data_IF_819289097154
#
_entry.id   IF_819289097154
#
_cell.length_a   1.000
_cell.length_b   1.000
_cell.length_c   1.000
_cell.angle_alpha   90.00
_cell.angle_beta   90.00
_cell.angle_gamma   90.00
#
_symmetry.space_group_name_H-M   'P 1'
#
loop_
_entity.id
_entity.type
_entity.pdbx_description
1 polymer ?
#
# COMPACT_ATOMS: atom_id res chain seq x y z
N UNK A 1 -8.01 0.81 10.70
CA UNK A 1 -9.20 1.14 11.40
C UNK A 1 -9.69 2.52 10.25
N UNK A 2 -8.41 3.36 10.04
CA UNK A 2 -8.49 4.38 8.89
C UNK A 2 -8.88 4.41 7.56
N UNK A 3 -7.97 2.90 7.27
CA UNK A 3 -8.70 2.10 5.93
C UNK A 3 -9.65 1.49 5.62
N UNK A 4 -10.02 1.04 6.65
CA UNK A 4 -11.12 -0.52 6.88
C UNK A 4 -10.62 -1.24 6.41
N UNK A 5 -9.28 -2.23 6.71
CA UNK A 5 -8.66 -2.35 5.99
C UNK A 5 -9.09 -4.22 6.66
N UNK A 6 -9.42 -5.20 5.63
CA UNK A 6 -9.82 -6.52 6.53
C UNK A 6 -8.80 -7.48 6.89
N UNK A 7 -7.34 -7.03 6.63
CA UNK A 7 -6.03 -7.82 6.68
C UNK A 7 -4.83 -6.94 6.60
N UNK A 8 -3.56 -7.93 6.83
CA UNK A 8 -2.37 -6.97 7.04
C UNK A 8 -1.14 -7.79 6.42
N UNK A 9 -0.17 -7.52 6.03
CA UNK A 9 1.16 -8.05 5.70
C UNK A 9 2.17 -7.68 6.52
N UNK A 10 2.86 -8.73 7.25
CA UNK A 10 4.03 -8.73 8.03
C UNK A 10 5.09 -9.34 6.72
N UNK A 11 5.65 -8.09 6.45
CA UNK A 11 7.37 -8.19 5.73
C UNK A 11 8.04 -7.17 6.26
N UNK A 12 9.61 -7.16 4.76
CA UNK A 12 10.48 -6.41 5.40
C UNK A 12 11.82 -7.17 4.85
N UNK A 13 12.54 -7.43 5.66
CA UNK A 13 13.89 -8.31 5.47
C UNK A 13 12.79 -10.27 5.87
N UNK A 14 13.67 -10.19 6.76
CA UNK A 14 13.32 -11.82 7.23
C UNK A 14 12.67 -11.71 8.18
N UNK A 15 11.15 -11.56 8.75
CA UNK A 15 10.47 -11.51 10.02
C UNK A 15 10.69 -13.01 10.64
N UNK A 16 10.93 -13.99 10.14
CA UNK A 16 10.84 -15.22 11.20
C UNK A 16 12.08 -14.75 12.08
N UNK A 17 13.45 -13.98 11.57
CA UNK A 17 14.65 -14.13 12.11
C UNK A 17 14.20 -13.29 13.69
N UNK A 18 12.79 -12.56 14.01
CA UNK A 18 12.22 -12.14 14.98
C UNK A 18 11.03 -12.37 15.38
N UNK A 19 10.74 -13.77 15.38
CA UNK A 19 9.79 -14.66 15.68
C UNK A 19 8.38 -14.20 16.44
N UNK A 20 10.05 -13.84 17.99
CA UNK A 20 8.82 -13.25 18.96
C UNK A 20 8.06 -12.10 18.63
N UNK A 21 8.44 -11.36 17.96
CA UNK A 21 7.90 -9.77 17.76
C UNK A 21 6.70 -9.90 16.67
N UNK A 22 6.81 -11.32 15.57
CA UNK A 22 6.13 -11.32 14.89
C UNK A 22 4.73 -12.01 15.37
N UNK A 23 5.22 -12.95 16.36
CA UNK A 23 3.84 -13.60 17.24
C UNK A 23 2.99 -12.48 18.38
N UNK A 24 3.70 -11.20 18.90
CA UNK A 24 3.22 -10.55 19.36
C UNK A 24 2.17 -9.45 18.56
N UNK A 25 3.14 -9.31 17.21
CA UNK A 25 2.26 -8.31 16.60
C UNK A 25 0.91 -8.81 16.08
N UNK A 26 0.92 -10.07 15.56
CA UNK A 26 -0.38 -11.38 14.70
C UNK A 26 -1.03 -10.79 16.60
N UNK A 27 -1.06 -11.38 17.64
CA UNK A 27 -1.98 -11.13 18.39
C UNK A 27 -2.64 -9.85 18.83
N UNK A 28 -1.83 -8.97 18.91
CA UNK A 28 -2.34 -7.56 19.47
C UNK A 28 -3.03 -7.05 17.91
N UNK A 29 -2.69 -7.41 16.71
CA UNK A 29 -3.88 -7.22 15.55
C UNK A 29 -5.34 -7.95 15.54
N UNK A 30 -4.92 -9.34 15.60
CA UNK A 30 -6.07 -10.16 15.97
C UNK A 30 -6.92 -9.52 17.15
N UNK A 31 -6.61 -9.11 18.44
CA UNK A 31 -7.15 -8.91 19.52
C UNK A 31 -7.73 -7.69 19.18
N UNK A 32 -7.29 -6.46 18.25
CA UNK A 32 -7.60 -4.76 17.90
C UNK A 32 -8.92 -4.70 16.65
N UNK A 33 -8.69 -6.42 15.82
CA UNK A 33 -9.27 -5.85 14.35
C UNK A 33 -10.45 -7.47 14.59
N UNK A 34 -9.77 -8.21 15.32
CA UNK A 34 -11.23 -9.29 14.96
C UNK A 34 -10.64 -10.96 14.78
N UNK A 35 -10.72 -11.90 15.15
CA UNK A 35 -10.65 -13.03 14.14
C UNK A 35 -10.45 -13.61 13.05
N UNK A 36 -11.19 -12.79 12.42
CA UNK A 36 -11.65 -12.88 11.08
C UNK A 36 -10.37 -11.55 10.20
N UNK A 37 -9.59 -11.54 10.91
CA UNK A 37 -8.64 -9.95 10.35
C UNK A 37 -7.52 -10.74 9.68
N UNK A 38 -7.11 -10.74 8.38
CA UNK A 38 -6.84 -11.52 8.02
C UNK A 38 -5.49 -11.34 8.05
N UNK A 39 -4.24 -12.04 8.61
CA UNK A 39 -2.26 -11.90 8.00
C UNK A 39 -2.27 -12.66 7.89
N UNK A 40 -1.28 -12.15 6.80
CA UNK A 40 -0.33 -13.24 5.74
C UNK A 40 0.83 -12.28 6.49
N UNK A 41 2.39 -13.99 6.22
CA UNK A 41 3.72 -13.65 6.92
C UNK A 41 4.29 -14.04 5.31
N UNK A 42 5.38 -13.16 4.98
CA UNK A 42 6.53 -13.30 4.13
C UNK A 42 7.95 -13.85 4.34
N UNK A 43 7.99 -14.95 4.25
CA UNK A 43 9.60 -15.20 4.81
C UNK A 43 10.10 -16.00 3.10
N UNK A 44 11.72 -15.78 3.46
CA UNK A 44 12.74 -16.52 2.50
C UNK A 44 12.65 -17.96 3.53
N UNK A 45 12.00 -17.96 3.89
CA UNK A 45 12.59 -20.02 4.85
C UNK A 45 13.54 -19.72 5.34
N UNK A 46 14.07 -18.73 5.63
CA UNK A 46 14.97 -18.40 6.97
C UNK A 46 14.89 -18.91 8.14
N UNK A 47 15.12 -19.73 9.09
CA UNK A 47 14.72 -19.58 10.29
C UNK A 47 13.42 -20.33 10.62
N UNK A 48 12.69 -20.87 9.61
CA UNK A 48 11.77 -21.51 10.03
C UNK A 48 11.88 -22.82 10.83
N UNK A 49 10.94 -23.46 11.04
CA UNK A 49 11.31 -24.61 12.00
C UNK A 49 10.00 -25.54 12.78
N UNK A 50 9.49 -26.18 12.82
CA UNK A 50 8.53 -26.76 13.51
C UNK A 50 7.92 -26.44 15.12
N UNK A 51 8.78 -25.50 15.86
CA UNK A 51 8.37 -24.74 17.07
C UNK A 51 7.95 -23.43 16.29
N UNK A 52 8.74 -22.65 15.23
CA UNK A 52 8.19 -20.82 15.23
C UNK A 52 6.75 -21.34 14.10
N UNK A 53 6.08 -22.28 13.15
CA UNK A 53 5.14 -22.62 12.58
C UNK A 53 4.28 -22.82 13.92
N UNK A 54 4.39 -23.58 14.90
CA UNK A 54 3.49 -23.78 15.97
C UNK A 54 3.41 -22.68 16.87
N UNK A 55 4.27 -21.45 16.87
CA UNK A 55 4.60 -19.88 17.49
C UNK A 55 3.08 -19.55 16.91
N UNK A 56 3.11 -19.52 15.08
CA UNK A 56 2.66 -18.57 14.31
C UNK A 56 1.13 -18.81 14.20
N UNK A 57 0.86 -20.48 14.10
CA UNK A 57 -0.69 -21.21 14.35
C UNK A 57 -1.04 -20.96 15.79
N UNK A 58 -0.57 -20.89 16.79
CA UNK A 58 -0.70 -20.13 17.92
C UNK A 58 -1.64 -18.59 18.14
N UNK A 59 -0.09 -17.99 17.24
CA UNK A 59 -0.64 -16.58 17.81
C UNK A 59 -1.95 -15.95 16.66
N UNK A 60 -2.41 -17.00 15.77
CA UNK A 60 -3.44 -16.69 14.83
C UNK A 60 -3.04 -16.04 13.40
N UNK A 61 -2.27 -16.60 12.48
CA UNK A 61 -1.03 -16.74 11.71
C UNK A 61 -2.94 -17.39 10.95
N UNK A 62 -2.76 -16.36 9.57
CA UNK A 62 -3.54 -17.25 8.66
C UNK A 62 -3.29 -17.28 6.95
N UNK A 63 -2.30 -17.04 6.76
CA UNK A 63 -1.33 -17.07 5.60
C UNK A 63 -0.02 -17.06 5.88
N UNK A 64 1.09 -18.21 4.85
CA UNK A 64 2.43 -17.72 4.85
C UNK A 64 2.98 -17.72 3.41
N UNK A 65 3.47 -16.90 3.09
CA UNK A 65 3.91 -17.18 1.35
C UNK A 65 5.82 -16.65 1.93
N UNK A 66 5.90 -17.94 0.70
CA UNK A 66 7.43 -18.06 0.97
C UNK A 66 8.03 -17.76 -0.55
N UNK A 67 9.59 -17.19 -0.47
CA UNK A 67 9.90 -16.10 -1.44
C UNK A 67 11.10 -16.83 -1.27
N UNK A 68 11.56 -18.24 -1.94
CA UNK A 68 12.80 -18.76 -2.19
C UNK A 68 12.77 -19.49 -3.24
N UNK A 69 14.09 -19.36 -3.95
CA UNK A 69 14.73 -19.98 -5.12
C UNK A 69 15.32 -21.25 -4.97
N UNK A 70 15.57 -21.60 -3.68
CA UNK A 70 16.38 -22.21 -3.63
C UNK A 70 15.49 -23.63 -2.65
N UNK A 71 15.89 -25.09 -3.98
CA UNK A 71 14.98 -26.06 -3.61
C UNK A 71 15.39 -26.88 -2.18
N UNK A 72 16.55 -26.68 -1.37
CA UNK A 72 16.48 -27.16 -0.59
C UNK A 72 15.82 -26.84 0.75
N UNK A 73 15.15 -25.56 0.10
CA UNK A 73 14.44 -24.92 1.57
C UNK A 73 12.65 -24.83 1.29
N UNK A 74 12.38 -25.65 0.28
CA UNK A 74 11.12 -26.05 -0.19
C UNK A 74 10.65 -27.08 0.72
N UNK A 75 11.39 -27.82 1.54
CA UNK A 75 10.82 -29.04 2.63
C UNK A 75 10.41 -28.18 3.37
N UNK A 76 11.07 -26.80 3.64
CA UNK A 76 10.25 -26.09 5.35
C UNK A 76 8.56 -25.67 4.70
N UNK A 77 8.45 -25.50 3.29
CA UNK A 77 7.29 -25.03 2.98
C UNK A 77 6.18 -26.64 3.46
N UNK A 78 6.44 -27.76 2.95
CA UNK A 78 6.02 -28.64 3.62
C UNK A 78 5.80 -28.92 5.27
N UNK A 79 6.63 -28.30 6.00
CA UNK A 79 6.94 -28.34 7.55
C UNK A 79 5.16 -27.46 7.64
N UNK A 80 4.75 -26.31 6.98
CA UNK A 80 3.71 -25.43 7.00
C UNK A 80 2.54 -25.89 6.85
N UNK A 81 2.27 -26.87 5.80
CA UNK A 81 1.08 -27.27 5.56
C UNK A 81 0.43 -28.00 6.41
N UNK A 82 0.84 -28.45 7.07
CA UNK A 82 -0.01 -29.33 8.32
C UNK A 82 -0.34 -27.95 9.94
N UNK A 83 -0.25 -27.00 9.46
CA UNK A 83 -0.97 -25.70 10.34
C UNK A 83 -2.35 -25.09 9.49
N UNK A 84 -2.96 -24.52 10.71
CA UNK A 84 -4.25 -23.90 10.07
C UNK A 84 -4.26 -23.23 9.11
N UNK A 85 -2.47 -22.48 8.94
CA UNK A 85 -3.12 -21.46 8.03
C UNK A 85 -2.89 -21.37 6.00
N UNK A 86 -3.25 -20.74 5.57
CA UNK A 86 -3.42 -20.83 4.12
C UNK A 86 -1.81 -20.61 3.39
N UNK A 87 -1.00 -22.02 2.76
CA UNK A 87 0.18 -22.36 3.01
C UNK A 87 0.86 -21.70 0.90
N UNK A 88 1.59 -20.78 0.54
CA UNK A 88 1.30 -20.96 -0.88
C UNK A 88 3.10 -20.38 -0.86
N UNK A 89 3.41 -20.05 -1.93
CA UNK A 89 4.62 -19.47 -2.49
C UNK A 89 4.47 -17.65 -2.87
N UNK A 90 5.44 -16.70 -3.20
CA UNK A 90 5.26 -15.30 -3.85
C UNK A 90 6.27 -15.64 -4.21
N UNK A 91 6.31 -15.39 -6.16
CA UNK A 91 8.03 -15.39 -6.65
C UNK A 91 7.61 -14.28 -7.50
N UNK A 92 8.80 -13.57 -7.95
CA UNK A 92 8.72 -12.79 -9.40
C UNK A 92 9.02 -13.65 -10.34
N UNK A 93 7.76 -13.19 -11.52
CA UNK A 93 7.72 -13.92 -13.04
C UNK A 93 8.81 -13.36 -13.54
N UNK A 94 10.36 -13.71 -13.60
CA UNK A 94 11.01 -13.24 -14.09
C UNK A 94 11.01 -13.98 -15.55
N UNK A 95 11.87 -13.37 -16.97
CA UNK A 95 11.45 -13.66 -18.18
C UNK A 95 12.29 -14.55 -18.39
N UNK A 96 11.74 -15.94 -19.25
CA UNK A 96 13.42 -16.84 -19.39
C UNK A 96 12.90 -18.08 -19.02
N UNK A 97 13.15 -19.11 -20.24
CA UNK A 97 12.61 -20.37 -20.07
C UNK A 97 12.90 -21.06 -18.74
N UNK A 98 14.49 -20.89 -18.44
CA UNK A 98 14.70 -21.46 -16.92
C UNK A 98 13.69 -20.79 -15.72
N UNK A 99 13.60 -19.97 -15.78
CA UNK A 99 12.68 -19.23 -14.26
C UNK A 99 11.58 -19.98 -14.69
N UNK A 100 11.20 -20.04 -15.91
CA UNK A 100 9.89 -20.50 -16.25
C UNK A 100 9.28 -21.69 -15.67
N UNK A 101 10.66 -22.37 -16.29
CA UNK A 101 10.62 -24.23 -15.79
C UNK A 101 10.71 -24.12 -14.37
N UNK A 102 11.26 -23.46 -13.27
CA UNK A 102 11.35 -23.12 -12.31
C UNK A 102 10.58 -23.06 -11.35
N UNK A 103 9.18 -22.28 -11.68
CA UNK A 103 8.17 -22.35 -11.02
C UNK A 103 7.63 -22.86 -11.08
N UNK A 104 7.37 -23.55 -12.63
CA UNK A 104 6.83 -24.94 -12.90
C UNK A 104 6.93 -26.09 -11.90
N UNK A 105 8.07 -26.37 -12.04
CA UNK A 105 8.82 -27.53 -10.50
C UNK A 105 8.22 -26.50 -9.28
N UNK A 106 8.29 -25.39 -9.07
CA UNK A 106 8.03 -25.13 -7.85
C UNK A 106 6.35 -25.46 -7.40
N UNK A 107 5.44 -25.13 -8.93
CA UNK A 107 4.13 -25.19 -8.59
C UNK A 107 4.15 -26.54 -8.64
N UNK A 108 4.70 -27.88 -9.29
CA UNK A 108 4.63 -29.25 -9.13
C UNK A 108 4.34 -29.35 -7.30
N UNK A 109 6.10 -29.38 -6.89
CA UNK A 109 6.03 -29.33 -5.54
C UNK A 109 5.10 -28.90 -4.78
N UNK A 110 4.68 -27.51 -4.40
CA UNK A 110 3.24 -27.22 -3.69
C UNK A 110 1.99 -28.14 -4.30
N UNK A 111 1.81 -28.09 -5.08
CA UNK A 111 0.71 -29.47 -5.18
C UNK A 111 0.82 -30.68 -4.62
N UNK A 112 1.78 -30.94 -4.67
CA UNK A 112 2.19 -32.82 -3.93
C UNK A 112 2.24 -32.47 -2.95
N UNK A 113 2.53 -31.26 -2.42
CA UNK A 113 2.59 -31.34 -0.50
C UNK A 113 1.29 -30.56 0.07
N UNK A 114 0.13 -30.75 -0.96
CA UNK A 114 -1.17 -29.97 -0.57
C UNK A 114 -1.25 -28.48 -0.41
N UNK A 115 -0.14 -27.43 -0.91
CA UNK A 115 -0.05 -26.14 -0.32
C UNK A 115 -1.45 -26.08 -1.45
N UNK A 116 -1.68 -24.45 -0.82
CA UNK A 116 -3.03 -23.22 -1.71
C UNK A 116 -2.82 -22.56 -2.68
N UNK A 117 -1.91 -22.17 -2.86
CA UNK A 117 -1.21 -20.93 -4.46
C UNK A 117 0.11 -21.01 -5.05
N UNK A 118 0.13 -20.36 -5.15
CA UNK A 118 1.41 -19.65 -6.06
C UNK A 118 1.13 -18.46 -6.58
N UNK A 119 1.76 -17.54 -6.13
CA UNK A 119 1.49 -16.32 -6.67
C UNK A 119 2.55 -15.71 -6.97
N UNK A 120 2.55 -14.99 -9.06
CA UNK A 120 3.60 -14.52 -9.06
C UNK A 120 3.21 -12.55 -9.59
N UNK A 121 4.31 -12.13 -8.76
CA UNK A 121 4.36 -11.01 -9.11
C UNK A 121 5.16 -10.51 -10.15
N UNK A 122 5.06 -9.42 -11.31
CA UNK A 122 5.27 -8.75 -12.27
C UNK A 122 6.39 -8.16 -11.90
N UNK A 123 7.82 -8.52 -12.29
CA UNK A 123 8.98 -8.11 -12.13
C UNK A 123 9.34 -6.86 -12.40
N UNK A 124 9.57 -6.18 -11.90
CA UNK A 124 9.69 -4.81 -12.03
C UNK A 124 10.95 -4.00 -11.70
N UNK A 125 11.58 -2.94 -12.19
CA UNK A 125 12.52 -2.38 -12.03
C UNK A 125 12.42 -1.09 -10.35
N UNK A 126 13.42 -1.13 -9.74
CA UNK A 126 13.35 -0.28 -8.58
C UNK A 126 14.32 0.15 -8.50
N UNK A 127 15.23 1.31 -8.01
CA UNK A 127 16.15 1.88 -7.90
C UNK A 127 17.21 0.57 -7.01
N UNK A 128 16.62 0.04 -6.60
CA UNK A 128 17.81 -0.84 -5.90
C UNK A 128 18.52 -2.31 -6.73
N UNK A 129 17.73 -2.56 -7.87
CA UNK A 129 17.88 -3.74 -8.75
C UNK A 129 18.14 -3.25 -9.99
N UNK A 130 18.09 -1.77 -10.63
CA UNK A 130 17.97 -1.48 -11.92
C UNK A 130 19.44 -1.89 -12.59
N UNK A 131 20.23 -1.50 -11.65
CA UNK A 131 21.59 -1.86 -12.54
C UNK A 131 22.12 -3.58 -12.70
N UNK A 132 21.40 -4.18 -11.87
CA UNK A 132 21.42 -5.29 -11.92
C UNK A 132 20.66 -6.11 -13.01
N UNK A 133 19.43 -5.73 -13.08
CA UNK A 133 17.92 -6.45 -14.13
C UNK A 133 18.90 -5.61 -15.64
N UNK A 134 19.73 -4.27 -15.38
CA UNK A 134 19.67 -4.06 -17.03
C UNK A 134 21.10 -4.42 -17.33
N UNK A 135 21.91 -5.54 -16.52
CA UNK A 135 23.00 -6.01 -16.68
C UNK A 135 22.98 -7.33 -17.31
N UNK A 136 21.36 -7.64 -17.13
CA UNK A 136 21.22 -9.45 -17.28
C UNK A 136 20.30 -9.08 -18.74
N UNK A 137 20.33 -7.83 -19.22
CA UNK A 137 19.68 -7.71 -20.39
C UNK A 137 18.34 -7.23 -20.39
N UNK A 138 17.30 -7.11 -19.15
CA UNK A 138 16.30 -6.73 -19.48
C UNK A 138 15.91 -5.69 -19.38
N UNK A 139 14.59 -4.94 -19.81
CA UNK A 139 14.14 -3.51 -20.29
C UNK A 139 12.56 -3.25 -19.59
N UNK A 140 12.43 -2.38 -19.43
CA UNK A 140 11.57 -1.62 -19.10
C UNK A 140 10.14 -2.01 -20.46
N UNK A 141 9.30 -2.55 -19.81
CA UNK A 141 7.71 -2.39 -20.93
C UNK A 141 7.59 -1.17 -21.18
N UNK A 142 7.17 -0.87 -23.23
CA UNK A 142 7.25 0.27 -23.50
C UNK A 142 6.11 0.99 -22.78
N UNK A 143 4.89 0.40 -22.62
CA UNK A 143 3.55 1.06 -21.75
C UNK A 143 3.72 1.36 -19.95
N UNK A 144 4.81 1.09 -19.04
CA UNK A 144 5.02 0.71 -18.43
C UNK A 144 6.03 2.26 -17.89
N UNK A 145 5.83 2.42 -16.50
CA UNK A 145 7.25 3.49 -15.81
C UNK A 145 8.31 2.30 -15.43
N UNK A 146 7.84 1.22 -14.83
CA UNK A 146 8.76 -0.06 -14.36
C UNK A 146 8.82 -1.52 -14.59
N UNK A 147 7.82 -1.54 -14.84
CA UNK A 147 7.64 -3.29 -15.31
C UNK A 147 8.95 -4.27 -16.15
N UNK A 148 8.97 -4.92 -16.07
CA UNK A 148 10.08 -5.84 -17.10
C UNK A 148 9.16 -6.12 -18.08
N UNK A 149 10.02 -5.80 -19.38
CA UNK A 149 9.04 -6.43 -20.68
C UNK A 149 9.03 -8.37 -20.84
N UNK A 150 7.95 -8.93 -21.06
CA UNK A 150 7.99 -10.30 -20.71
C UNK A 150 7.61 -11.09 -19.68
N UNK A 151 8.25 -10.15 -18.63
CA UNK A 151 6.75 -10.35 -17.28
C UNK A 151 5.60 -11.02 -17.38
N UNK A 152 5.18 -10.52 -17.50
CA UNK A 152 3.50 -10.51 -17.63
C UNK A 152 3.22 -12.21 -18.73
N UNK A 153 4.00 -12.02 -19.93
CA UNK A 153 3.84 -13.28 -20.66
C UNK A 153 4.73 -14.69 -19.30
N UNK A 154 5.55 -14.32 -19.15
CA UNK A 154 6.04 -15.35 -18.54
C UNK A 154 5.14 -15.88 -17.58
N UNK A 155 4.48 -14.95 -16.70
CA UNK A 155 3.70 -15.52 -15.82
C UNK A 155 2.27 -16.40 -16.42
N UNK A 156 1.96 -15.53 -17.66
CA UNK A 156 0.67 -16.18 -17.99
C UNK A 156 0.84 -17.60 -18.66
N UNK A 157 2.15 -18.16 -19.16
CA UNK A 157 2.66 -19.21 -19.42
C UNK A 157 2.91 -20.20 -17.95
N UNK A 158 3.29 -20.11 -16.83
CA UNK A 158 3.21 -20.14 -15.69
C UNK A 158 1.84 -20.62 -15.37
N UNK A 159 0.76 -19.69 -15.18
CA UNK A 159 -0.25 -20.16 -14.69
C UNK A 159 -0.68 -20.83 -15.67
N UNK A 160 -1.08 -20.59 -17.19
CA UNK A 160 -1.64 -21.59 -17.54
C UNK A 160 -1.33 -23.02 -17.52
N UNK A 161 -0.13 -23.54 -16.72
CA UNK A 161 0.58 -24.94 -16.91
C UNK A 161 -0.41 -25.08 -15.39
N UNK A 162 -0.40 -24.45 -14.36
CA UNK A 162 -1.02 -24.46 -12.76
C UNK A 162 -2.62 -24.95 -12.82
N UNK A 163 -3.16 -24.05 -13.86
CA UNK A 163 -4.89 -23.76 -13.93
C UNK A 163 -4.89 -25.34 -14.59
N UNK A 164 -3.74 -25.79 -15.73
CA UNK A 164 -4.51 -27.30 -16.44
C UNK A 164 -3.73 -28.30 -15.67
N UNK A 165 -2.61 -28.16 -14.81
CA UNK A 165 -2.06 -29.67 -14.72
C UNK A 165 -1.67 -29.63 -12.73
N UNK A 166 -2.47 -28.73 -12.13
CA UNK A 166 -2.27 -28.49 -10.83
C UNK A 166 -3.75 -28.27 -10.20
N UNK A 167 -4.30 -28.82 -8.93
CA UNK A 167 -5.00 -28.14 -7.91
C UNK A 167 -4.73 -26.89 -7.27
N UNK A 168 -3.33 -26.06 -7.25
CA UNK A 168 -3.37 -25.09 -6.11
C UNK A 168 -3.88 -23.90 -7.13
N UNK A 169 -3.94 -22.75 -6.43
CA UNK A 169 -4.32 -21.42 -7.08
C UNK A 169 -3.38 -20.50 -7.56
N UNK A 170 -3.42 -20.38 -8.77
CA UNK A 170 -2.47 -19.26 -9.11
C UNK A 170 -3.08 -17.70 -9.62
N UNK A 171 -1.86 -16.91 -8.93
CA UNK A 171 -2.28 -15.67 -8.92
C UNK A 171 -0.95 -14.58 -9.52
N UNK A 172 -1.46 -13.33 -10.24
CA UNK A 172 -0.91 -12.25 -10.68
C UNK A 172 -1.17 -11.25 -10.21
N UNK A 173 -0.01 -10.69 -9.90
CA UNK A 173 -0.05 -8.92 -9.65
C UNK A 173 0.45 -8.81 -10.82
N UNK A 174 -0.20 -7.42 -11.17
CA UNK A 174 0.85 -6.30 -12.22
C UNK A 174 1.33 -5.53 -11.11
N UNK A 175 2.21 -4.92 -12.10
CA UNK A 175 2.85 -3.72 -11.71
C UNK A 175 2.04 -2.59 -11.60
N UNK A 176 1.14 -2.46 -12.40
CA UNK A 176 0.47 -1.14 -12.61
C UNK A 176 -1.29 -1.31 -11.58
N UNK A 177 -0.76 -2.56 -10.90
CA UNK A 177 -2.50 -2.36 -10.25
C UNK A 177 -1.62 -1.74 -8.63
N UNK A 178 -0.52 -1.77 -8.53
CA UNK A 178 0.16 -1.26 -6.96
C UNK A 178 -0.35 0.24 -6.58
N UNK A 179 -0.05 1.13 -7.87
CA UNK A 179 -0.21 2.58 -7.72
C UNK A 179 -2.22 2.53 -6.94
N UNK A 180 -2.74 1.77 -7.59
CA UNK A 180 -4.41 1.71 -7.60
C UNK A 180 -4.71 1.59 -6.25
N UNK A 181 -3.88 0.60 -5.48
CA UNK A 181 -3.67 -0.01 -4.22
C UNK A 181 -3.75 1.05 -3.80
N UNK A 182 -2.36 1.93 -3.57
CA UNK A 182 -2.11 3.45 -2.52
C UNK A 182 -3.44 4.29 -2.95
N UNK A 183 -4.02 4.78 -3.96
CA UNK A 183 -4.69 5.30 -4.09
C UNK A 183 -6.09 5.08 -3.72
N UNK A 184 -6.49 3.79 -3.41
CA UNK A 184 -7.63 3.04 -2.89
C UNK A 184 -7.77 3.16 -0.92
N UNK A 185 -6.42 3.24 -0.99
CA UNK A 185 -5.85 3.22 0.95
C UNK A 185 -6.27 4.81 1.14
N UNK A 186 -5.74 5.70 0.00
CA UNK A 186 -5.97 6.97 0.26
C UNK A 186 -7.40 7.50 0.72
N UNK A 187 -7.93 6.76 -0.65
CA UNK A 187 -9.45 7.80 -0.73
C UNK A 187 -10.53 7.02 0.68
N UNK A 188 -10.06 5.59 0.81
CA UNK A 188 -10.99 5.11 1.76
C UNK A 188 -9.97 5.73 3.76
N UNK A 189 -8.91 6.15 3.01
CA UNK A 189 -8.55 7.06 4.67
C UNK A 189 -8.77 8.54 4.82
N UNK A 190 -8.77 9.23 3.43
CA UNK A 190 -9.35 10.19 3.43
C UNK A 190 -10.84 10.62 3.95
N UNK A 191 -11.74 9.45 3.47
CA UNK A 191 -13.34 9.61 4.27
C UNK A 191 -13.50 9.70 5.79
N UNK A 192 -12.32 9.33 5.98
CA UNK A 192 -11.96 8.82 8.09
C UNK A 192 -11.75 9.89 8.78
N UNK A 193 -10.52 10.41 7.74
CA UNK A 193 -10.00 11.16 8.66
C UNK A 193 -10.21 13.44 7.61
N UNK A 194 -10.67 13.34 7.18
CA UNK A 194 -10.98 14.71 6.92
C UNK A 194 -11.88 15.47 7.61
N UNK A 195 -11.18 16.32 7.65
CA UNK A 195 -11.61 17.79 9.14
C UNK A 195 -12.80 18.20 8.50
N UNK A 196 -14.23 18.68 8.83
CA UNK A 196 -15.17 19.79 8.32
C UNK A 196 -15.07 20.60 7.03
N UNK A 197 -13.77 21.60 7.34
CA UNK A 197 -13.29 22.19 6.26
C UNK A 197 -12.75 21.70 4.87
N UNK A 198 -12.19 19.95 4.89
CA UNK A 198 -11.53 19.78 3.81
C UNK A 198 -12.52 19.07 3.08
N UNK A 199 -12.30 19.32 1.66
CA UNK A 199 -12.92 18.00 0.67
C UNK A 199 -12.03 17.04 0.28
N UNK A 200 -13.06 16.17 0.42
CA UNK A 200 -12.12 14.81 -0.13
C UNK A 200 -12.28 14.68 -1.66
N UNK A 201 -10.87 14.41 -2.40
CA UNK A 201 -11.08 14.33 -4.10
C UNK A 201 -11.28 13.10 -4.64
N UNK A 202 -11.84 13.12 -5.85
CA UNK A 202 -12.00 11.64 -6.28
C UNK A 202 -10.41 11.00 -6.51
N UNK A 203 -9.13 11.37 -6.29
CA UNK A 203 -7.43 10.57 -5.35
C UNK A 203 -7.41 10.07 -4.03
N UNK A 204 -8.73 10.53 -3.80
CA UNK A 204 -8.82 10.50 -2.36
C UNK A 204 -7.41 11.61 -1.36
N UNK A 205 -7.34 12.41 -1.85
CA UNK A 205 -6.53 13.47 -1.25
C UNK A 205 -7.93 14.70 -0.54
N UNK A 206 -6.64 15.17 0.10
CA UNK A 206 -7.56 16.79 1.50
C UNK A 206 -7.62 17.79 0.93
N UNK A 207 -8.08 18.74 0.23
CA UNK A 207 -8.26 20.08 -0.74
C UNK A 207 -9.28 20.85 0.60
N UNK A 208 -8.23 22.12 0.88
CA UNK A 208 -9.16 23.11 1.54
C UNK A 208 -8.39 24.69 1.19
N UNK A 209 -9.46 25.68 1.40
CA UNK A 209 -8.40 26.31 1.61
C UNK A 209 -7.90 27.28 2.70
N UNK A 210 -6.72 28.17 2.50
CA UNK A 210 -5.43 29.11 3.55
C UNK A 210 -5.53 29.99 3.42
N UNK A 211 -6.35 30.95 4.51
CA UNK A 211 -5.93 32.32 4.03
C UNK A 211 -5.10 33.22 5.33
N UNK A 212 -4.30 33.90 5.04
CA UNK A 212 -3.11 34.42 5.55
C UNK A 212 -2.95 35.72 5.85
N UNK A 213 -2.91 36.51 6.73
CA UNK A 213 -2.40 37.73 7.07
C UNK A 213 -2.48 38.41 8.30
N UNK A 214 -2.99 40.19 8.67
CA UNK A 214 -3.03 40.82 9.64
C UNK A 214 -3.96 39.72 10.58
N UNK A 215 -3.67 39.89 11.80
CA UNK A 215 -4.59 38.96 12.77
C UNK A 215 -5.70 38.83 12.79
N UNK A 216 -5.75 40.47 13.10
CA UNK A 216 -7.16 41.38 13.07
C UNK A 216 -7.99 40.99 12.11
N UNK A 217 -7.42 41.33 10.81
CA UNK A 217 -8.23 40.62 9.98
C UNK A 217 -8.58 39.94 9.63
N UNK A 218 -7.92 38.19 10.03
CA UNK A 218 -7.99 37.01 10.28
C UNK A 218 -9.46 36.54 11.32
N UNK A 219 -9.00 37.33 12.53
CA UNK A 219 -9.89 37.26 13.45
C UNK A 219 -11.89 37.42 13.03
N UNK A 220 -11.82 38.89 12.02
CA UNK A 220 -12.73 39.62 11.52
C UNK A 220 -13.46 38.78 10.94
N UNK A 221 -12.78 38.15 9.87
CA UNK A 221 -13.41 37.15 8.43
C UNK A 221 -13.91 35.37 9.43
N UNK A 222 -13.53 35.50 10.02
CA UNK A 222 -13.00 34.15 11.32
C UNK A 222 -14.70 34.00 11.80
N UNK A 223 -15.13 35.76 12.49
CA UNK A 223 -16.34 35.59 12.78
C UNK A 223 -17.44 35.86 12.09
N UNK A 224 -17.38 36.43 10.90
CA UNK A 224 -18.16 36.23 9.67
C UNK A 224 -18.37 34.92 9.15
N UNK A 225 -17.36 34.14 9.03
CA UNK A 225 -17.58 32.69 8.74
C UNK A 225 -18.18 31.95 9.56
N UNK A 226 -18.28 32.39 11.02
CA UNK A 226 -18.64 31.27 12.04
C UNK A 226 -20.15 31.88 12.70
N UNK A 227 -20.33 32.55 12.42
CA UNK A 227 -21.74 33.36 12.21
C UNK A 227 -22.85 32.45 11.18
N UNK A 228 -22.15 32.61 9.89
CA UNK A 228 -22.50 31.79 8.57
C UNK A 228 -22.48 30.56 8.72
N UNK A 229 -22.01 30.07 9.55
CA UNK A 229 -22.00 28.60 10.03
C UNK A 229 -20.85 27.75 9.25
N UNK A 230 -19.94 28.01 8.50
CA UNK A 230 -18.66 27.57 7.72
C UNK A 230 -18.36 27.07 8.66
N UNK A 231 -18.03 25.77 8.68
CA UNK A 231 -16.36 24.71 9.20
C UNK A 231 -15.24 25.56 8.92
N UNK A 232 -14.72 25.95 10.05
CA UNK A 232 -12.99 26.34 9.67
C UNK A 232 -12.29 25.96 11.05
N UNK A 233 -10.76 26.38 11.04
CA UNK A 233 -10.18 26.28 11.92
C UNK A 233 -9.14 27.09 11.86
N UNK A 234 -8.47 27.72 13.06
CA UNK A 234 -7.61 28.58 13.44
C UNK A 234 -6.22 28.22 13.85
N UNK A 235 -5.32 28.37 13.27
CA UNK A 235 -4.21 27.75 13.90
C UNK A 235 -2.82 29.26 13.82
N UNK A 236 -2.66 29.83 15.06
CA UNK A 236 -1.86 31.08 15.20
C UNK A 236 -2.19 32.01 14.11
N UNK A 237 -1.89 32.16 13.17
CA UNK A 237 -1.08 32.80 11.80
C UNK A 237 -1.93 32.15 10.81
N UNK A 238 -2.85 30.95 10.23
CA UNK A 238 -3.92 30.59 9.26
C UNK A 238 -5.21 30.06 9.52
N UNK A 239 -5.83 31.07 9.03
CA UNK A 239 -7.45 30.27 8.86
C UNK A 239 -7.54 29.93 8.00
N UNK A 240 -8.49 28.24 8.15
CA UNK A 240 -8.34 26.92 7.49
C UNK A 240 -10.16 26.52 7.37
N UNK A 241 -10.18 26.62 5.86
CA UNK A 241 -11.41 27.30 5.18
C UNK A 241 -11.85 25.73 4.07
N UNK A 242 -13.34 26.12 4.08
CA UNK A 242 -13.57 25.23 2.50
C UNK A 242 -13.17 25.76 1.33
N UNK A 243 -12.55 25.36 0.43
CA UNK A 243 -11.58 25.93 -0.86
C UNK A 243 -12.91 26.51 -1.93
N UNK A 244 -13.57 26.36 -2.08
CA UNK A 244 -14.95 26.73 -2.49
C UNK A 244 -14.87 28.01 -2.13
N UNK A 245 -14.97 28.38 -0.62
CA UNK A 245 -15.17 29.94 0.33
C UNK A 245 -14.14 30.51 0.15
N UNK A 246 -12.83 30.40 -0.56
CA UNK A 246 -11.57 30.82 -0.88
C UNK A 246 -11.78 31.54 -2.22
N UNK A 247 -12.53 30.76 -3.10
CA UNK A 247 -13.14 31.01 -4.25
C UNK A 247 -13.76 32.50 -4.93
N UNK A 248 -14.98 31.96 -3.69
CA UNK A 248 -16.10 33.05 -3.83
C UNK A 248 -15.34 34.63 -3.44
N UNK A 249 -14.61 33.99 -1.96
CA UNK A 249 -14.27 35.54 -1.12
C UNK A 249 -13.23 36.51 -1.85
N UNK A 250 -12.30 35.86 -2.85
CA UNK A 250 -11.25 36.45 -3.47
C UNK A 250 -11.47 38.19 -3.64
N UNK A 251 -12.73 38.85 -4.03
CA UNK A 251 -12.42 40.30 -3.66
C UNK A 251 -12.42 40.95 -2.25
N UNK A 252 -13.10 40.08 -1.49
CA UNK A 252 -12.86 40.48 0.40
C UNK A 252 -12.16 40.21 0.45
N UNK A 253 -11.31 39.15 0.39
CA UNK A 253 -9.75 38.86 1.43
C UNK A 253 -8.95 39.72 0.75
N UNK A 254 -8.75 40.27 -0.80
CA UNK A 254 -7.60 41.19 -1.39
C UNK A 254 -8.03 42.55 -0.71
N UNK A 255 -9.62 43.03 -0.65
CA UNK A 255 -9.92 44.24 -0.48
C UNK A 255 -9.51 44.29 1.50
N UNK A 256 -9.07 43.50 1.78
CA UNK A 256 -9.14 43.46 3.36
C UNK A 256 -7.43 42.85 3.69
N UNK A 257 -6.32 42.97 2.30
CA UNK A 257 -4.82 42.80 2.37
C UNK A 257 -4.65 41.34 2.57
N UNK A 258 -5.55 40.36 2.65
CA UNK A 258 -5.38 38.88 3.32
C UNK A 258 -4.79 37.87 2.17
N UNK A 259 -3.88 36.92 2.15
CA UNK A 259 -3.63 36.22 1.15
C UNK A 259 -4.34 34.89 1.32
N UNK A 260 -4.40 34.33 -0.09
CA UNK A 260 -5.42 33.03 0.15
C UNK A 260 -4.65 31.91 -0.75
N UNK A 261 -4.27 30.53 -0.61
CA UNK A 261 -3.82 29.46 -1.15
C UNK A 261 -5.54 28.47 -0.96
N UNK A 262 -5.39 27.30 -2.23
CA UNK A 262 -5.74 26.44 -2.30
C UNK A 262 -4.94 24.91 -1.97
N UNK A 263 -4.83 24.50 -0.98
CA UNK A 263 -3.91 23.46 -0.44
C UNK A 263 -4.27 22.04 -0.43
N UNK A 264 -3.57 21.56 -1.47
CA UNK A 264 -3.89 20.01 -1.75
C UNK A 264 -2.84 18.77 -0.39
N UNK A 265 -3.50 18.26 0.39
CA UNK A 265 -2.62 17.20 1.25
C UNK A 265 -2.89 15.88 1.07
N UNK A 266 -2.08 14.99 1.01
CA UNK A 266 -2.57 13.67 1.30
C UNK A 266 -2.88 13.27 2.32
N UNK A 267 -3.81 12.87 2.89
CA UNK A 267 -4.69 11.74 3.88
C UNK A 267 -3.62 11.42 5.16
N UNK A 268 -2.55 11.69 5.60
CA UNK A 268 -1.15 10.87 6.10
C UNK A 268 -1.60 11.32 7.48
N UNK A 269 -0.94 10.69 8.43
CA UNK A 269 -0.57 11.58 9.74
C UNK A 269 0.59 12.14 9.46
N UNK A 270 1.58 12.53 8.45
CA UNK A 270 2.41 13.70 8.51
C UNK A 270 1.74 14.59 7.34
N UNK A 271 1.60 16.02 7.17
CA UNK A 271 0.95 16.63 6.63
C UNK A 271 2.31 16.46 5.50
N UNK A 272 1.76 15.74 4.26
CA UNK A 272 2.39 15.53 2.74
C UNK A 272 1.78 17.03 1.98
N UNK A 273 1.98 17.95 1.65
CA UNK A 273 1.75 18.67 0.81
C UNK A 273 1.32 18.33 -0.98
N UNK A 274 0.86 18.12 -1.62
CA UNK A 274 0.69 17.71 -2.77
C UNK A 274 1.15 18.84 -3.78
N UNK A 275 -0.03 20.19 -3.23
CA UNK A 275 -0.33 20.92 -4.29
C UNK A 275 -0.42 22.54 -3.26
N UNK A 276 0.03 23.47 -3.63
CA UNK A 276 -0.59 24.65 -3.04
C UNK A 276 -1.15 25.78 -4.59
N UNK A 277 -2.40 26.31 -4.47
CA UNK A 277 -2.11 27.03 -5.83
C UNK A 277 -2.73 28.63 -4.67
N UNK A 278 -1.77 29.59 -5.28
CA UNK A 278 -2.13 31.31 -4.72
C UNK A 278 -3.39 31.39 -5.62
N UNK A 279 -4.46 31.82 -4.62
CA UNK A 279 -5.98 32.49 -5.34
C UNK A 279 -5.43 33.90 -5.07
N UNK A 280 -5.43 34.41 -4.15
CA UNK A 280 -5.14 36.16 -3.58
C UNK A 280 -3.90 36.12 -3.15
N UNK A 281 -3.37 36.85 -4.16
CA UNK A 281 -1.60 37.24 -3.69
C UNK A 281 -1.53 38.44 -2.93
N UNK A 282 -0.26 39.13 -2.60
CA UNK A 282 -0.11 40.19 -2.11
C UNK A 282 0.17 41.60 -2.88
N UNK A 283 -0.17 42.10 -2.88
CA UNK A 283 0.02 43.37 -4.21
C UNK A 283 1.43 43.87 -3.39
N UNK A 284 2.33 43.17 -4.31
CA UNK A 284 3.54 44.42 -4.14
C UNK A 284 3.55 45.53 -4.22
#
# INVERSE_FOLDING_TARGET
RLIEAEGAGITGGEPTLVMERVCRYIRILKENFGREFDIHLYTNSVGIDLNGLKRLDSAGLDEIRFHTWKEEDWEKIRLAVDFNFRVGAEMPAIPGRAYERKLIKLARFLDSIGAYFLNLNELEFSDGNRLELLSRGYHVRSNSGVAVSGSKEAARRVLSYIERETGILGYFCSADVKELQVLNRWRRRAKNVAKPYQCVTDQGTLLFGVIRGDSNQLLEVKGILEEQGYPLEFNEDELLVPADLVLEMQAILASRGLTADIVEIAPLDLNFEISRNPVVKRRG
#
